data_IF_565205308211
#
_entry.id   IF_565205308211
#
_cell.length_a   1.000
_cell.length_b   1.000
_cell.length_c   1.000
_cell.angle_alpha   90.00
_cell.angle_beta   90.00
_cell.angle_gamma   90.00
#
_symmetry.space_group_name_H-M   'P 1'
#
loop_
_entity.id
_entity.type
_entity.pdbx_description
1 polymer ?
#
# COMPACT_ATOMS: atom_id res chain seq x y z
N UNK A 1 -13.02 -10.53 -26.63
CA UNK A 1 -13.07 -9.29 -25.75
C UNK A 1 -13.02 -9.58 -24.18
N UNK A 2 -12.26 -8.80 -23.57
CA UNK A 2 -12.16 -9.34 -22.01
C UNK A 2 -13.11 -8.33 -21.17
N UNK A 3 -14.21 -8.96 -20.43
CA UNK A 3 -15.07 -8.65 -19.77
C UNK A 3 -14.41 -7.37 -18.58
N UNK A 4 -14.79 -6.15 -18.59
CA UNK A 4 -14.30 -4.69 -17.60
C UNK A 4 -13.77 -5.30 -16.33
N UNK A 5 -14.28 -6.21 -15.62
CA UNK A 5 -14.01 -6.26 -14.41
C UNK A 5 -12.48 -7.39 -14.29
N UNK A 6 -12.58 -8.12 -15.35
CA UNK A 6 -11.12 -8.86 -15.57
C UNK A 6 -10.11 -8.16 -15.61
N UNK A 7 -9.83 -7.18 -16.85
CA UNK A 7 -8.97 -6.16 -17.04
C UNK A 7 -8.76 -4.93 -15.85
N UNK A 8 -9.56 -4.86 -14.96
CA UNK A 8 -9.83 -4.08 -14.01
C UNK A 8 -8.75 -4.64 -12.52
N UNK A 9 -8.98 -5.89 -12.57
CA UNK A 9 -8.21 -6.88 -11.55
C UNK A 9 -6.50 -6.71 -11.94
N UNK A 10 -7.16 -7.30 -13.23
CA UNK A 10 -5.09 -6.98 -13.39
C UNK A 10 -4.72 -5.73 -13.45
N UNK A 11 -5.10 -4.70 -13.60
CA UNK A 11 -4.83 -3.27 -13.58
C UNK A 11 -4.31 -3.26 -12.24
N UNK A 12 -5.35 -3.51 -11.39
CA UNK A 12 -5.22 -2.89 -9.75
C UNK A 12 -4.19 -4.13 -9.24
N UNK A 13 -3.47 -5.14 -9.85
CA UNK A 13 -2.44 -6.49 -9.58
C UNK A 13 -1.20 -5.76 -9.89
N UNK A 14 -0.93 -4.89 -11.20
CA UNK A 14 0.17 -4.47 -11.69
C UNK A 14 0.34 -3.25 -11.19
N UNK A 15 -0.26 -2.40 -10.61
CA UNK A 15 -0.63 -1.35 -9.67
C UNK A 15 0.25 -1.72 -8.21
N UNK A 16 -0.12 -2.92 -7.88
CA UNK A 16 0.45 -3.25 -6.68
C UNK A 16 1.87 -4.10 -6.59
N UNK A 17 1.72 -4.31 -7.86
CA UNK A 17 2.95 -4.50 -8.63
C UNK A 17 4.51 -3.32 -7.94
N UNK A 18 4.30 -2.75 -8.79
CA UNK A 18 4.72 -1.69 -9.41
C UNK A 18 5.35 -0.78 -7.68
N UNK A 19 4.00 -0.67 -7.11
CA UNK A 19 3.80 -0.38 -5.88
C UNK A 19 5.03 -1.00 -4.58
N UNK A 20 5.21 -2.44 -4.40
CA UNK A 20 6.25 -2.99 -3.97
C UNK A 20 7.95 -3.10 -4.55
N UNK A 21 7.39 -2.65 -5.91
CA UNK A 21 8.84 -2.50 -6.67
C UNK A 21 9.35 -0.92 -6.22
N UNK A 22 9.08 0.25 -6.03
CA UNK A 22 9.28 1.36 -5.70
C UNK A 22 9.25 1.47 -4.57
N UNK A 23 8.95 1.00 -3.93
CA UNK A 23 9.52 0.11 -1.90
C UNK A 23 10.77 -0.33 -1.82
N UNK A 24 10.95 -1.26 -3.21
CA UNK A 24 12.35 -1.84 -3.03
C UNK A 24 13.74 -1.19 -3.53
N UNK A 25 13.23 -0.27 -4.30
CA UNK A 25 14.26 0.44 -4.99
C UNK A 25 13.98 1.81 -3.47
N UNK A 26 13.38 2.04 -2.90
CA UNK A 26 13.52 2.86 -1.32
C UNK A 26 14.23 2.71 -0.92
N UNK A 27 13.81 1.11 -0.51
CA UNK A 27 14.99 0.63 0.24
C UNK A 27 16.62 0.59 0.05
N UNK A 28 16.85 0.23 -1.44
CA UNK A 28 18.16 -0.17 -1.53
C UNK A 28 18.76 1.72 -1.62
N UNK A 29 17.99 2.88 -2.14
CA UNK A 29 18.00 4.11 -1.99
C UNK A 29 18.57 4.52 -0.55
N UNK A 30 17.89 4.42 0.52
CA UNK A 30 17.99 4.47 2.06
C UNK A 30 19.21 4.00 2.60
N UNK A 31 19.57 2.48 2.28
CA UNK A 31 20.57 1.93 2.31
C UNK A 31 21.92 2.63 1.74
N UNK A 32 21.56 3.02 0.75
CA UNK A 32 23.21 3.67 -0.27
C UNK A 32 23.35 5.15 0.72
N UNK A 33 22.48 5.54 1.31
CA UNK A 33 22.45 7.19 1.69
C UNK A 33 23.36 6.93 2.86
N UNK A 34 23.39 6.04 3.69
CA UNK A 34 23.77 5.88 5.05
C UNK A 34 25.60 5.54 4.62
N UNK A 35 26.14 5.04 3.36
CA UNK A 35 27.48 5.08 2.73
C UNK A 35 28.23 6.51 2.89
N UNK A 36 27.63 7.69 2.34
CA UNK A 36 28.09 8.78 2.22
C UNK A 36 27.96 9.50 3.21
N UNK A 37 26.78 9.27 4.07
CA UNK A 37 26.81 10.29 5.75
C UNK A 37 27.84 9.39 6.47
N UNK A 38 28.34 8.19 6.80
CA UNK A 38 29.36 7.69 7.47
C UNK A 38 30.81 8.18 6.75
N UNK A 39 31.09 8.21 5.54
CA UNK A 39 32.11 8.55 4.85
C UNK A 39 32.30 10.33 5.38
N UNK A 40 31.39 11.12 5.29
CA UNK A 40 31.13 12.81 5.31
C UNK A 40 32.33 12.46 7.24
N UNK A 41 32.11 11.84 8.08
CA UNK A 41 33.20 12.58 9.24
C UNK A 41 32.41 11.06 10.36
N UNK A 42 32.98 10.25 10.80
CA UNK A 42 32.95 9.92 11.68
C UNK A 42 34.25 10.22 13.22
N UNK A 43 33.32 10.32 14.05
CA UNK A 43 32.02 10.31 15.05
C UNK A 43 31.32 11.35 13.75
N UNK A 44 30.01 11.12 13.82
CA UNK A 44 28.34 12.22 12.94
C UNK A 44 28.78 13.44 13.79
N UNK A 45 28.44 14.68 13.09
CA UNK A 45 28.06 15.96 13.61
C UNK A 45 26.44 15.77 13.68
N UNK A 46 25.98 16.61 14.71
CA UNK A 46 24.41 16.32 14.52
C UNK A 46 23.43 16.38 13.91
N UNK A 47 23.51 17.19 12.54
CA UNK A 47 23.95 17.18 11.30
C UNK A 47 23.83 15.75 10.36
N UNK A 48 24.52 14.99 10.62
CA UNK A 48 24.75 13.47 10.21
C UNK A 48 24.31 12.67 10.80
N UNK A 49 23.72 12.83 12.32
CA UNK A 49 22.89 11.92 12.94
C UNK A 49 21.40 12.51 12.48
N UNK A 50 21.10 13.26 11.85
CA UNK A 50 20.22 13.94 11.46
C UNK A 50 19.35 13.25 10.19
N UNK A 51 20.35 13.20 9.20
CA UNK A 51 20.51 12.28 7.65
C UNK A 51 20.30 10.77 8.19
N UNK A 52 21.00 10.21 9.11
CA UNK A 52 21.52 9.04 9.74
C UNK A 52 19.54 8.48 9.92
N UNK A 53 19.39 9.44 11.11
CA UNK A 53 17.95 9.05 11.60
C UNK A 53 16.63 9.25 10.55
N UNK A 54 16.85 10.26 9.59
CA UNK A 54 16.22 10.20 8.41
C UNK A 54 16.22 9.08 7.16
N UNK A 55 17.19 8.77 7.27
CA UNK A 55 17.55 7.48 6.43
C UNK A 55 17.04 5.75 7.24
N UNK A 56 17.17 5.81 8.32
CA UNK A 56 16.98 4.63 8.60
C UNK A 56 15.56 4.86 9.04
N UNK A 57 14.58 5.63 9.25
CA UNK A 57 13.24 5.72 9.31
C UNK A 57 12.79 5.38 7.86
N UNK A 58 13.38 5.91 6.54
CA UNK A 58 12.55 5.54 5.33
C UNK A 58 12.99 3.88 5.17
N UNK A 59 14.00 3.92 5.48
CA UNK A 59 14.62 2.02 5.34
C UNK A 59 13.54 1.30 6.22
N UNK A 60 12.93 1.70 7.34
CA UNK A 60 11.81 1.04 8.40
C UNK A 60 10.49 1.33 7.37
N UNK A 61 10.47 2.57 6.94
CA UNK A 61 9.23 2.91 6.43
C UNK A 61 9.03 1.72 4.97
N UNK A 62 10.16 1.85 4.08
CA UNK A 62 10.27 0.94 3.39
C UNK A 62 10.06 -0.71 3.21
N UNK A 63 10.61 -0.85 4.18
CA UNK A 63 10.54 -2.36 4.68
C UNK A 63 9.11 -2.61 4.72
N UNK A 64 8.51 -2.33 6.03
CA UNK A 64 6.99 -2.37 6.72
C UNK A 64 6.41 -1.71 4.75
N UNK A 65 6.73 -1.26 4.39
CA UNK A 65 5.75 -1.45 2.75
C UNK A 65 5.87 -2.20 2.14
N UNK A 66 7.21 -2.96 1.93
CA UNK A 66 7.45 -4.60 1.30
C UNK A 66 6.39 -5.75 2.08
N UNK A 67 6.76 -5.17 3.44
CA UNK A 67 5.80 -6.72 4.20
C UNK A 67 4.30 -6.30 4.61
N UNK A 68 3.95 -5.09 4.10
CA UNK A 68 2.81 -4.63 4.42
C UNK A 68 1.30 -5.53 3.62
N UNK A 69 2.07 -5.80 1.96
CA UNK A 69 1.59 -6.86 1.35
C UNK A 69 1.55 -8.05 1.69
N UNK A 70 2.17 -8.02 2.41
CA UNK A 70 2.50 -10.02 3.31
C UNK A 70 1.58 -10.21 4.45
N UNK A 71 1.32 -9.50 5.21
CA UNK A 71 0.72 -9.51 6.32
C UNK A 71 -0.30 -8.46 6.74
N UNK A 72 -0.96 -8.01 6.14
CA UNK A 72 -2.25 -6.92 6.28
C UNK A 72 -1.89 -5.75 7.32
N UNK A 73 -1.08 -5.43 7.20
CA UNK A 73 -0.24 -4.35 8.05
C UNK A 73 -0.86 -2.96 7.76
N UNK A 74 -1.14 -1.91 8.47
CA UNK A 74 -2.18 -0.92 8.62
C UNK A 74 -1.55 -0.03 7.39
N UNK A 75 -2.26 0.39 6.36
CA UNK A 75 -2.28 1.35 5.38
C UNK A 75 -1.70 2.22 6.38
N UNK A 76 -2.23 3.13 6.95
CA UNK A 76 -2.09 4.09 7.71
C UNK A 76 -0.77 4.88 8.24
N UNK A 77 -0.24 3.35 8.69
CA UNK A 77 1.07 3.57 9.69
C UNK A 77 2.35 3.57 8.89
N UNK A 78 2.06 2.93 7.85
CA UNK A 78 2.69 2.86 6.14
C UNK A 78 2.86 4.54 5.62
N UNK A 79 1.85 4.68 5.15
CA UNK A 79 1.52 6.16 5.06
C UNK A 79 2.21 7.47 5.76
N UNK A 80 2.14 7.45 7.00
CA UNK A 80 2.49 8.41 8.64
C UNK A 80 3.97 8.11 8.59
N UNK A 81 4.26 7.01 8.14
CA UNK A 81 5.86 6.90 8.16
C UNK A 81 6.29 7.87 7.04
N UNK A 82 6.10 7.23 5.65
CA UNK A 82 6.15 8.11 4.58
C UNK A 82 5.94 9.59 4.79
N UNK A 83 5.17 9.84 5.14
CA UNK A 83 5.08 11.22 5.52
C UNK A 83 5.79 11.96 6.54
N UNK A 84 6.48 11.44 7.33
CA UNK A 84 7.06 11.59 8.27
C UNK A 84 8.91 11.82 7.93
N UNK A 85 8.82 10.75 7.20
CA UNK A 85 10.12 10.53 6.20
C UNK A 85 10.24 12.01 4.94
N UNK A 86 9.32 11.83 4.54
CA UNK A 86 9.26 13.39 3.26
C UNK A 86 9.79 14.68 3.89
N UNK A 87 9.04 14.39 4.99
CA UNK A 87 9.16 16.27 6.01
C UNK A 87 10.68 16.22 6.48
N UNK A 88 11.29 15.23 6.89
CA UNK A 88 12.87 14.83 7.25
C UNK A 88 13.47 14.93 6.38
N UNK A 89 13.88 14.65 5.05
CA UNK A 89 13.99 14.90 3.71
C UNK A 89 13.45 16.29 3.02
N UNK A 90 13.01 16.73 3.12
CA UNK A 90 12.65 18.28 2.60
C UNK A 90 13.58 19.14 4.13
N UNK A 91 13.37 19.23 4.94
CA UNK A 91 14.07 19.71 6.24
C UNK A 91 15.46 19.47 5.95
N UNK A 92 16.02 18.50 5.68
CA UNK A 92 17.61 17.86 5.47
C UNK A 92 17.65 18.94 4.56
N UNK A 93 17.36 18.91 3.47
CA UNK A 93 17.59 19.47 1.65
C UNK A 93 17.61 20.94 2.30
N UNK A 94 16.71 21.47 2.95
CA UNK A 94 16.40 22.85 3.25
C UNK A 94 17.66 23.45 4.01
N UNK A 95 17.79 22.73 4.97
CA UNK A 95 19.35 22.79 5.68
C UNK A 95 20.41 22.06 4.63
N UNK A 96 20.46 21.68 3.85
CA UNK A 96 21.89 21.80 3.24
C UNK A 96 21.62 23.09 2.54
N UNK A 97 20.57 23.24 1.69
CA UNK A 97 20.71 24.31 0.78
C UNK A 97 20.78 26.02 1.69
N UNK A 98 20.17 26.25 3.06
CA UNK A 98 20.33 26.99 3.89
C UNK A 98 22.06 27.58 4.33
N UNK A 99 22.71 26.36 5.02
CA UNK A 99 23.77 26.25 5.11
C UNK A 99 24.73 26.07 4.35
N UNK A 100 24.89 26.12 3.00
CA UNK A 100 25.72 26.02 2.15
C UNK A 100 27.17 25.95 2.31
N UNK A 101 27.41 27.39 2.98
CA UNK A 101 28.76 28.08 3.67
C UNK A 101 29.14 27.26 5.17
N UNK A 102 28.36 27.41 5.91
CA UNK A 102 28.05 26.75 7.19
C UNK A 102 28.53 25.41 7.56
N UNK A 103 27.74 24.67 6.60
CA UNK A 103 27.55 23.26 6.27
C UNK A 103 28.89 22.76 6.27
N UNK A 104 29.67 23.18 4.83
CA UNK A 104 31.27 23.16 4.20
C UNK A 104 31.47 23.51 5.45
N UNK A 105 31.58 24.60 6.20
CA UNK A 105 32.45 25.07 7.45
C UNK A 105 32.16 24.48 8.76
N UNK A 106 31.55 23.55 8.97
CA UNK A 106 31.31 23.00 10.07
C UNK A 106 31.29 21.36 9.76
N UNK A 107 31.48 21.02 8.22
CA UNK A 107 32.26 19.56 8.45
C UNK A 107 33.90 19.67 8.48
N UNK A 108 34.71 20.39 8.23
CA UNK A 108 36.01 20.87 9.22
C UNK A 108 36.98 19.56 8.80
N UNK A 109 36.91 19.27 8.50
CA UNK A 109 37.34 17.29 7.40
C UNK A 109 38.84 17.72 7.46
N UNK A 110 39.31 16.74 7.57
CA UNK A 110 41.02 16.98 6.95
C UNK A 110 40.83 16.71 5.76
N UNK A 111 40.03 16.25 4.90
CA UNK A 111 39.61 15.55 3.30
C UNK A 111 39.81 17.03 2.67
N UNK A 112 40.01 16.74 1.33
CA UNK A 112 39.83 18.57 0.71
C UNK A 112 38.48 18.58 0.17
N UNK A 113 38.25 20.15 -0.03
CA UNK A 113 37.17 20.61 0.22
C UNK A 113 36.71 20.30 -1.03
N UNK A 114 37.03 19.78 -2.29
CA UNK A 114 35.99 19.29 -3.49
C UNK A 114 35.84 17.62 -3.12
N UNK A 115 36.31 16.81 -2.31
CA UNK A 115 35.66 15.39 -2.08
C UNK A 115 34.19 15.86 -1.31
N UNK A 116 34.89 16.64 -0.31
CA UNK A 116 33.37 16.86 0.60
C UNK A 116 32.24 17.36 0.05
N UNK A 117 32.55 18.22 -0.79
CA UNK A 117 31.38 18.83 -2.00
C UNK A 117 30.79 17.99 -3.20
N UNK A 118 31.20 17.24 -3.51
CA UNK A 118 31.16 15.84 -4.32
C UNK A 118 29.60 15.38 -3.41
N UNK A 119 30.20 15.01 -2.28
CA UNK A 119 29.61 14.07 -1.09
C UNK A 119 28.26 14.72 -0.91
N UNK A 120 28.24 15.90 -0.13
CA UNK A 120 26.94 16.81 -0.45
C UNK A 120 26.42 16.66 -1.63
N UNK A 121 26.78 17.03 -2.54
CA UNK A 121 25.91 17.21 -3.58
C UNK A 121 25.10 16.05 -3.92
N UNK A 122 25.83 14.99 -4.22
CA UNK A 122 25.44 13.29 -3.80
C UNK A 122 24.57 12.84 -3.14
N UNK A 123 24.28 13.34 -1.78
CA UNK A 123 23.67 13.37 -0.65
C UNK A 123 22.12 14.01 -1.00
N UNK A 124 22.54 15.38 -1.38
CA UNK A 124 21.43 15.71 -1.73
C UNK A 124 21.07 15.14 -3.08
N UNK A 125 20.96 14.89 -4.06
CA UNK A 125 20.85 13.71 -4.99
C UNK A 125 19.97 12.91 -4.45
N UNK A 126 20.75 12.04 -3.68
CA UNK A 126 20.29 11.43 -3.05
C UNK A 126 18.46 11.34 -2.46
N UNK A 127 18.69 12.41 -1.89
CA UNK A 127 17.93 12.56 -0.57
C UNK A 127 16.81 13.09 -1.74
N UNK A 128 16.57 13.86 -3.02
CA UNK A 128 15.72 14.36 -3.92
C UNK A 128 15.03 13.20 -4.31
N UNK A 129 16.08 12.23 -5.08
CA UNK A 129 15.47 11.27 -5.61
C UNK A 129 14.58 10.16 -4.80
N UNK A 130 15.11 10.30 -3.11
CA UNK A 130 13.70 9.76 -2.34
C UNK A 130 13.07 9.61 -1.99
N UNK A 131 12.57 11.33 -2.22
CA UNK A 131 11.19 12.27 -2.05
C UNK A 131 10.18 11.96 -3.45
N UNK A 132 10.96 11.95 -4.59
CA UNK A 132 10.14 12.11 -5.58
C UNK A 132 9.47 10.75 -6.01
N UNK A 133 10.47 9.39 -5.38
CA UNK A 133 9.86 8.06 -5.08
C UNK A 133 8.93 7.70 -3.86
N UNK A 134 8.45 8.35 -2.89
CA UNK A 134 8.11 8.60 -1.92
C UNK A 134 6.61 9.40 -2.52
N UNK A 135 6.79 10.45 -2.84
CA UNK A 135 5.72 10.48 -3.32
C UNK A 135 4.89 9.87 -4.75
N UNK A 136 5.54 9.43 -5.65
CA UNK A 136 5.31 8.18 -6.42
C UNK A 136 4.33 6.78 -5.01
N UNK A 137 5.24 6.22 -5.02
CA UNK A 137 4.40 5.62 -3.74
C UNK A 137 3.17 5.85 -2.86
N UNK A 138 3.16 7.05 -2.46
CA UNK A 138 2.25 7.73 -1.92
C UNK A 138 0.94 7.83 -2.60
N UNK A 139 1.07 8.09 -4.17
CA UNK A 139 -0.09 8.18 -5.31
C UNK A 139 -0.49 6.87 -5.49
N UNK A 140 0.36 6.27 -5.48
CA UNK A 140 0.16 4.46 -6.37
C UNK A 140 -0.51 4.08 -5.11
N UNK A 141 -0.25 4.19 -4.21
CA UNK A 141 -0.91 3.46 -2.28
C UNK A 141 -2.34 3.68 -2.84
N UNK A 142 -2.83 5.16 -2.97
CA UNK A 142 -4.24 6.15 -3.06
C UNK A 142 -4.67 5.23 -4.27
N UNK A 143 -4.14 5.28 -5.28
CA UNK A 143 -4.66 4.52 -6.67
C UNK A 143 -4.98 3.17 -5.81
N UNK A 144 -4.50 2.27 -5.70
CA UNK A 144 -4.54 0.82 -5.16
C UNK A 144 -5.63 0.76 -3.79
N UNK A 145 -5.85 1.68 -3.25
CA UNK A 145 -6.92 1.75 -1.86
C UNK A 145 -8.01 1.79 -2.67
N UNK A 146 -8.08 2.93 -3.81
CA UNK A 146 -9.12 3.54 -4.32
C UNK A 146 -9.90 2.09 -5.32
N UNK A 147 -8.59 1.89 -6.13
CA UNK A 147 -9.32 0.12 -6.84
C UNK A 147 -9.78 -0.85 -5.66
N UNK A 148 -9.26 -0.92 -4.53
CA UNK A 148 -9.87 -2.24 -3.85
C UNK A 148 -10.99 -1.64 -3.16
N UNK A 149 -11.18 -0.32 -2.16
CA UNK A 149 -12.71 0.29 -2.37
C UNK A 149 -13.72 0.01 -3.32
N UNK A 150 -13.00 0.01 -4.47
CA UNK A 150 -14.28 -0.12 -5.49
C UNK A 150 -14.39 -1.44 -5.77
N UNK A 151 -13.54 -2.42 -5.40
CA UNK A 151 -13.82 -3.91 -5.69
C UNK A 151 -14.56 -4.33 -4.94
N UNK A 152 -14.01 -4.09 -3.61
CA UNK A 152 -15.53 -4.74 -2.51
C UNK A 152 -16.76 -3.71 -2.31
N UNK A 153 -16.94 -2.86 -3.20
CA UNK A 153 -18.12 -1.87 -3.33
C UNK A 153 -18.58 -3.05 -4.20
N UNK A 154 -18.40 -3.44 -5.46
CA UNK A 154 -18.82 -4.42 -6.37
C UNK A 154 -18.80 -5.80 -6.09
N UNK A 155 -17.87 -6.10 -5.40
CA UNK A 155 -18.31 -7.56 -4.76
C UNK A 155 -19.69 -7.81 -3.83
N UNK A 156 -19.49 -6.29 -2.90
CA UNK A 156 -20.36 -6.51 -1.79
C UNK A 156 -21.94 -6.18 -2.79
N UNK A 157 -21.95 -5.56 -3.63
CA UNK A 157 -23.49 -5.27 -4.52
C UNK A 157 -23.70 -7.01 -4.78
N UNK A 158 -22.77 -7.73 -5.64
CA UNK A 158 -22.66 -9.03 -6.62
C UNK A 158 -23.24 -10.17 -4.77
N UNK A 159 -22.26 -10.00 -3.71
CA UNK A 159 -23.30 -10.79 -2.44
C UNK A 159 -24.26 -10.45 -2.11
N UNK A 160 -24.92 -9.19 -2.06
CA UNK A 160 -26.35 -8.92 -2.00
C UNK A 160 -27.13 -9.63 -3.41
N UNK A 161 -27.01 -9.45 -4.06
CA UNK A 161 -27.63 -10.21 -5.36
C UNK A 161 -27.46 -11.30 -5.29
N UNK A 162 -26.69 -12.08 -5.18
CA UNK A 162 -26.71 -13.78 -4.57
C UNK A 162 -27.62 -14.31 -3.34
N UNK A 163 -27.04 -13.37 -2.50
CA UNK A 163 -28.23 -13.86 -0.94
C UNK A 163 -29.41 -13.44 -1.32
N UNK A 164 -30.08 -12.63 -2.22
CA UNK A 164 -31.46 -12.63 -2.38
C UNK A 164 -32.22 -13.92 -3.12
N UNK A 165 -30.83 -13.48 -4.42
CA UNK A 165 -31.53 -15.24 -5.23
C UNK A 165 -31.43 -16.11 -4.06
N UNK A 166 -30.59 -16.82 -3.35
CA UNK A 166 -30.61 -17.85 -2.80
C UNK A 166 -32.09 -17.85 -1.52
N UNK A 167 -32.54 -16.94 -1.27
CA UNK A 167 -33.39 -15.84 -0.36
C UNK A 167 -34.80 -16.29 -1.01
N UNK A 168 -34.62 -16.26 -2.41
CA UNK A 168 -36.26 -16.49 -3.41
C UNK A 168 -35.97 -17.68 -3.75
N UNK A 169 -34.93 -18.59 -3.91
CA UNK A 169 -34.56 -19.90 -4.36
C UNK A 169 -35.32 -20.90 -2.98
N UNK A 170 -34.77 -20.88 -1.66
CA UNK A 170 -35.21 -21.41 -0.43
C UNK A 170 -37.20 -21.29 -0.77
N UNK A 171 -37.09 -20.17 -0.31
CA UNK A 171 -38.77 -19.42 -0.36
C UNK A 171 -39.46 -20.24 -1.51
N UNK A 172 -39.24 -20.67 -2.77
CA UNK A 172 -39.67 -21.22 -3.87
C UNK A 172 -39.58 -22.70 -3.25
N UNK A 173 -38.19 -23.62 -3.17
CA UNK A 173 -38.41 -24.55 -2.69
C UNK A 173 -39.28 -25.33 -1.57
N UNK A 174 -39.22 -24.30 -0.40
CA UNK A 174 -40.24 -24.50 0.73
C UNK A 174 -41.70 -24.76 0.30
N UNK A 175 -42.30 -23.73 -1.16
CA UNK A 175 -43.37 -23.49 -1.11
C UNK A 175 -43.41 -24.86 -2.37
N UNK A 176 -42.64 -25.36 -3.14
CA UNK A 176 -42.88 -26.32 -3.53
C UNK A 176 -43.02 -27.78 -3.33
N UNK A 177 -42.11 -27.98 -1.73
CA UNK A 177 -42.25 -29.29 -0.93
C UNK A 177 -44.00 -29.07 -0.54
N UNK A 178 -44.28 -27.98 0.08
CA UNK A 178 -45.22 -27.88 0.71
C UNK A 178 -46.89 -28.19 -0.36
N UNK A 179 -46.76 -27.92 -1.76
CA UNK A 179 -47.36 -28.12 -2.40
C UNK A 179 -47.33 -29.77 -3.09
N UNK A 180 -46.35 -30.57 -2.91
CA UNK A 180 -45.90 -32.20 -2.50
C UNK A 180 -46.67 -32.41 -1.73
N UNK A 181 -46.46 -31.71 -1.04
CA UNK A 181 -46.81 -33.16 0.80
C UNK A 181 -48.51 -32.60 0.46
N UNK A 182 -49.15 -31.81 -0.02
CA UNK A 182 -50.86 -31.52 -0.15
C UNK A 182 -51.34 -32.52 -1.27
N UNK A 183 -50.69 -32.32 -2.59
CA UNK A 183 -51.01 -33.20 -3.38
C UNK A 183 -51.07 -34.72 -3.08
N UNK A 184 -50.00 -35.17 -2.29
CA UNK A 184 -50.10 -36.59 -1.72
C UNK A 184 -50.52 -36.56 -0.86
N UNK A 185 -51.12 -35.41 0.20
CA UNK A 185 -52.45 -35.94 1.29
C UNK A 185 -53.44 -35.89 0.36
N UNK A 186 -53.87 -35.19 -0.42
CA UNK A 186 -55.50 -35.41 -1.78
C UNK A 186 -55.54 -36.64 -2.39
N UNK A 187 -53.76 -37.34 -3.12
CA UNK A 187 -54.20 -38.74 -3.36
C UNK A 187 -54.14 -39.67 -2.35
N UNK A 188 -53.90 -39.47 -1.42
CA UNK A 188 -53.89 -40.79 -0.12
C UNK A 188 -55.13 -40.54 -0.18
N UNK A 189 -55.92 -39.53 0.77
CA UNK A 189 -57.04 -39.38 1.21
C UNK A 189 -58.72 -38.46 0.62
N UNK A 190 -58.44 -38.20 -0.81
CA UNK A 190 -59.47 -38.05 -1.74
C UNK A 190 -59.57 -39.02 -2.28
N UNK A 191 -59.19 -40.18 -2.21
CA UNK A 191 -59.62 -41.64 -2.80
C UNK A 191 -60.60 -42.13 -1.78
N UNK A 192 -60.32 -42.12 -0.80
CA UNK A 192 -61.45 -42.57 -0.11
C UNK A 192 -62.66 -42.17 -0.41
N UNK A 193 -62.91 -41.49 -0.63
CA UNK A 193 -64.11 -40.34 -0.01
C UNK A 193 -65.34 -40.56 -1.34
N UNK A 194 -64.26 -40.93 -2.32
CA UNK A 194 -64.97 -41.52 -3.78
C UNK A 194 -65.27 -42.99 -3.94
N UNK A 195 -65.64 -43.93 -3.09
CA UNK A 195 -65.58 -45.17 -2.93
C UNK A 195 -66.66 -45.81 -2.45
N UNK A 196 -67.74 -44.96 -1.65
CA UNK A 196 -69.04 -44.70 -1.02
C UNK A 196 -70.13 -44.25 -1.90
N UNK A 197 -70.43 -44.54 -2.67
CA UNK A 197 -71.93 -44.55 -3.10
C UNK A 197 -72.20 -45.21 -4.06
#
# INVERSE_FOLDING_TARGET
MASPSSRRRSSCSFLTLLLSFFNFILFILSAASIAPTIALRMPPTSLGWAFLMISSVSLMSSFIGFYSHLTHFCLITHVSLLLASSAGQLLGILALFTKETSSLEMLRSSRDPREAKVLVRLECGVLMAMIVMQLGVLLLSCVVQSCSVREYETEGKRRHKIARVQEESEEMATEMKTKDFDEKMINKYGKWTESDV
#
